data_IF_698683424877
#
_entry.id   IF_698683424877
#
_cell.length_a   1.000
_cell.length_b   1.000
_cell.length_c   1.000
_cell.angle_alpha   90.00
_cell.angle_beta   90.00
_cell.angle_gamma   90.00
#
_symmetry.space_group_name_H-M   'P 1'
#
loop_
_entity.id
_entity.type
_entity.pdbx_description
1 polymer ?
#
# COMPACT_ATOMS: atom_id res chain seq x y z
N UNK A 1 10.01 26.29 -4.95
CA UNK A 1 10.18 25.91 -4.59
C UNK A 1 10.02 24.90 -4.53
N UNK A 2 10.05 24.63 -4.32
CA UNK A 2 10.14 24.09 -3.60
C UNK A 2 9.57 23.34 -3.10
N UNK A 3 9.59 23.48 -2.60
CA UNK A 3 9.04 22.95 -2.01
C UNK A 3 7.56 22.01 -1.85
N UNK A 4 7.93 22.18 -2.12
CA UNK A 4 6.23 22.02 -1.99
C UNK A 4 5.97 21.09 -0.73
N UNK A 5 6.91 20.68 -0.16
CA UNK A 5 5.81 20.16 1.15
C UNK A 5 5.14 21.18 1.29
N UNK A 6 4.21 22.02 0.88
CA UNK A 6 3.58 22.63 1.09
C UNK A 6 2.43 21.61 2.44
N UNK A 7 1.81 22.72 3.27
CA UNK A 7 0.28 22.22 3.92
C UNK A 7 -0.51 21.12 2.65
N UNK A 8 -0.67 21.58 1.86
CA UNK A 8 -1.45 20.91 0.53
C UNK A 8 -0.76 18.96 0.61
N UNK A 9 0.38 19.30 0.44
CA UNK A 9 1.31 17.53 0.03
C UNK A 9 0.85 17.19 1.77
N UNK A 10 1.25 17.79 3.05
CA UNK A 10 0.64 17.19 3.95
C UNK A 10 -0.73 16.70 4.08
N UNK A 11 -0.88 18.08 4.17
CA UNK A 11 -3.05 17.41 3.88
C UNK A 11 -3.83 16.39 3.07
N UNK A 12 -2.74 16.11 1.91
CA UNK A 12 -3.34 14.95 0.85
C UNK A 12 -2.25 13.27 1.81
N UNK A 13 -1.57 13.69 2.09
CA UNK A 13 -0.96 12.62 3.12
C UNK A 13 -2.19 12.39 3.95
N UNK A 14 -2.43 13.38 4.71
CA UNK A 14 -3.17 13.07 6.21
C UNK A 14 -4.65 12.36 5.55
N UNK A 15 -4.96 13.05 4.75
CA UNK A 15 -6.15 12.42 3.94
C UNK A 15 -5.81 11.10 3.48
N UNK A 16 -5.34 10.46 2.85
CA UNK A 16 -4.74 9.10 2.81
C UNK A 16 -4.51 8.47 3.66
N UNK A 17 -3.99 9.08 4.66
CA UNK A 17 -3.66 8.12 5.67
C UNK A 17 -5.30 7.47 6.86
N UNK A 18 -5.81 8.43 6.96
CA UNK A 18 -6.74 8.48 7.41
C UNK A 18 -8.12 7.19 6.67
N UNK A 19 -7.78 6.86 5.33
CA UNK A 19 -8.76 6.27 4.70
C UNK A 19 -8.41 4.41 5.50
N UNK A 20 -7.50 4.01 6.02
CA UNK A 20 -7.02 3.38 6.21
C UNK A 20 -7.57 2.12 7.01
N UNK A 21 -7.59 1.04 6.81
CA UNK A 21 -8.40 -0.44 7.39
C UNK A 21 -7.45 -0.75 7.80
N UNK A 22 -8.05 -1.65 8.86
CA UNK A 22 -7.07 -2.75 9.40
C UNK A 22 -7.48 -4.19 8.34
N UNK A 23 -6.22 -5.19 8.33
CA UNK A 23 -6.60 -6.32 7.92
C UNK A 23 -5.27 -7.36 8.48
N UNK A 24 -6.10 -8.13 9.85
CA UNK A 24 -5.04 -8.37 10.84
C UNK A 24 -3.81 -7.45 11.11
N UNK A 25 -2.86 -7.40 10.97
CA UNK A 25 -1.64 -6.16 10.72
C UNK A 25 -1.53 -5.51 9.91
N UNK A 26 -1.94 -5.67 8.86
CA UNK A 26 -1.97 -4.90 7.39
C UNK A 26 -2.64 -3.96 7.98
N UNK A 27 -2.13 -2.59 7.17
CA UNK A 27 -2.92 -1.10 7.18
C UNK A 27 -3.09 -0.91 5.46
N UNK A 28 -4.30 -1.03 4.84
CA UNK A 28 -4.72 -0.84 3.78
C UNK A 28 -5.27 0.82 3.51
N UNK A 29 -5.27 1.59 2.91
CA UNK A 29 -5.57 2.76 2.60
C UNK A 29 -6.04 2.72 1.09
N UNK A 30 -6.68 3.35 0.17
CA UNK A 30 -7.82 3.43 -0.76
C UNK A 30 -8.09 4.63 -1.03
N UNK A 31 -7.18 5.28 -1.93
CA UNK A 31 -7.27 6.60 -2.43
C UNK A 31 -8.63 7.01 -3.20
N UNK A 32 -9.80 7.31 -2.45
CA UNK A 32 -10.73 7.86 -3.07
C UNK A 32 -10.79 9.52 -3.45
N UNK A 33 -9.35 9.80 -3.40
CA UNK A 33 -9.52 10.98 -4.47
C UNK A 33 -7.99 10.99 -4.95
N UNK A 34 -7.63 11.48 -6.13
CA UNK A 34 -6.10 11.12 -6.69
C UNK A 34 -5.62 12.67 -7.06
N UNK A 35 -5.44 13.14 -6.33
CA UNK A 35 -4.61 14.19 -6.22
C UNK A 35 -3.27 14.49 -7.07
N UNK A 36 -3.01 15.45 -7.62
CA UNK A 36 -1.73 15.88 -8.77
C UNK A 36 -0.60 14.69 -7.83
N UNK A 37 0.07 15.06 -6.68
CA UNK A 37 1.09 14.64 -5.95
C UNK A 37 0.82 13.16 -5.63
N UNK A 38 0.09 12.53 -6.06
CA UNK A 38 -0.08 11.16 -5.54
C UNK A 38 0.50 9.98 -5.57
N UNK A 39 1.68 10.21 -6.55
CA UNK A 39 3.06 9.15 -6.73
C UNK A 39 3.67 9.58 -5.57
N UNK A 40 3.75 10.72 -5.14
CA UNK A 40 4.51 11.60 -3.82
C UNK A 40 4.05 10.96 -2.63
N UNK A 41 2.46 11.22 -2.38
CA UNK A 41 2.46 11.39 -1.06
C UNK A 41 1.77 9.63 -0.76
N UNK A 42 1.54 8.85 -1.62
CA UNK A 42 0.86 7.71 -1.75
C UNK A 42 2.17 6.56 -0.71
N UNK A 43 3.24 6.74 -1.91
CA UNK A 43 4.70 6.22 -0.61
C UNK A 43 4.67 6.86 0.42
N UNK A 44 4.66 8.09 0.96
CA UNK A 44 4.97 8.46 1.73
C UNK A 44 3.90 7.91 2.83
N UNK A 45 2.50 8.01 2.48
CA UNK A 45 1.42 7.50 3.49
C UNK A 45 1.75 6.12 3.88
N UNK A 46 2.37 5.21 3.00
CA UNK A 46 2.65 3.61 3.34
C UNK A 46 3.65 3.59 4.59
N UNK A 47 4.85 4.54 4.27
CA UNK A 47 5.66 4.94 5.46
C UNK A 47 5.03 5.20 6.68
N UNK A 48 3.97 5.93 6.92
CA UNK A 48 3.67 6.49 8.27
C UNK A 48 2.45 5.61 8.28
N UNK A 49 2.35 4.99 7.77
CA UNK A 49 0.98 3.96 8.63
C UNK A 49 2.01 3.47 9.32
N UNK A 50 3.39 2.27 8.96
CA UNK A 50 3.94 2.27 9.83
C UNK A 50 4.64 2.05 10.89
N UNK A 51 3.97 3.21 11.28
CA UNK A 51 4.49 3.97 12.41
C UNK A 51 3.21 4.06 13.51
N UNK A 52 2.25 3.71 12.84
CA UNK A 52 1.32 2.43 13.58
C UNK A 52 1.42 1.87 15.08
N UNK A 53 1.04 1.62 16.09
CA UNK A 53 1.15 0.46 16.59
C UNK A 53 0.30 -0.78 16.02
N UNK A 54 0.67 -1.82 16.02
CA UNK A 54 0.37 -2.99 15.52
C UNK A 54 0.37 -3.21 13.87
N UNK A 55 0.81 -2.20 13.22
CA UNK A 55 1.29 -2.32 11.83
C UNK A 55 2.24 -2.67 11.34
N UNK A 56 2.49 -4.16 10.80
CA UNK A 56 3.45 -4.78 10.69
C UNK A 56 3.92 -3.91 9.16
N UNK A 57 2.51 -4.33 8.42
CA UNK A 57 2.80 -3.58 6.72
C UNK A 57 1.96 -3.01 6.42
N UNK A 58 1.94 -2.25 5.43
CA UNK A 58 1.09 -1.17 5.11
C UNK A 58 0.88 -0.79 3.23
N UNK A 59 -0.15 -1.10 2.76
CA UNK A 59 -0.88 -0.95 1.38
C UNK A 59 -1.54 0.22 1.18
N UNK A 60 -1.09 1.23 0.14
CA UNK A 60 -1.77 1.99 -0.48
C UNK A 60 -2.13 1.73 -1.96
N UNK A 61 -3.18 2.00 -2.17
CA UNK A 61 -3.81 2.06 -3.43
C UNK A 61 -4.17 2.57 -4.06
N UNK A 62 -3.89 3.17 -5.42
CA UNK A 62 -5.01 4.46 -5.82
C UNK A 62 -4.63 3.93 -7.64
N UNK A 63 -5.39 4.96 -8.09
CA UNK A 63 -6.14 4.82 -9.76
C UNK A 63 -5.45 6.15 -10.51
N UNK A 64 -4.31 5.51 -11.44
CA UNK A 64 -3.57 6.60 -11.90
C UNK A 64 -3.35 6.15 -13.47
N UNK A 65 -4.05 6.99 -14.41
CA UNK A 65 -3.32 6.19 -16.19
C UNK A 65 -3.83 5.01 -16.19
N UNK A 66 -5.33 4.14 -16.29
CA UNK A 66 -5.89 3.55 -16.37
C UNK A 66 -4.99 1.99 -15.48
N UNK A 67 -4.12 2.20 -14.12
CA UNK A 67 -4.06 1.67 -13.31
C UNK A 67 -4.01 1.51 -12.49
N UNK A 68 -4.12 0.29 -11.35
CA UNK A 68 -4.28 0.71 -9.79
C UNK A 68 -2.77 0.47 -9.71
N UNK A 69 -2.44 1.64 -8.59
CA UNK A 69 -0.78 1.30 -8.37
C UNK A 69 -1.14 0.90 -6.67
N UNK A 70 -0.27 0.29 -6.31
CA UNK A 70 -0.20 -0.17 -4.87
C UNK A 70 1.47 -0.26 -4.63
N UNK A 71 1.26 0.63 -3.35
CA UNK A 71 2.47 0.82 -2.77
C UNK A 71 2.92 -0.04 -1.31
N UNK A 72 3.73 -0.82 -1.38
CA UNK A 72 4.05 -1.16 -0.19
C UNK A 72 5.06 -1.68 0.99
N UNK A 73 4.94 -1.24 2.12
CA UNK A 73 5.94 -1.22 3.18
C UNK A 73 5.79 -2.56 4.25
N UNK A 74 6.77 -2.71 4.51
CA UNK A 74 6.89 -3.59 5.65
C UNK A 74 8.28 -3.18 7.04
N UNK A 75 7.77 -3.79 8.14
CA UNK A 75 9.11 -3.60 8.73
C UNK A 75 9.70 -5.06 8.84
N UNK A 76 9.57 -6.04 8.08
CA UNK A 76 10.30 -6.88 7.99
C UNK A 76 9.51 -8.28 8.61
N UNK A 77 8.81 -8.55 9.58
CA UNK A 77 8.04 -9.66 9.40
C UNK A 77 7.33 -10.12 8.22
N UNK A 78 6.77 -9.14 7.72
CA UNK A 78 6.26 -9.86 6.46
C UNK A 78 6.66 -9.12 4.89
N UNK A 79 6.88 -10.49 4.09
CA UNK A 79 8.12 -10.11 2.84
C UNK A 79 6.85 -9.27 1.63
N UNK A 80 7.38 -8.21 1.97
CA UNK A 80 6.03 -7.57 1.06
C UNK A 80 6.55 -7.70 -0.72
N UNK A 81 7.59 -8.13 -1.14
CA UNK A 81 8.21 -8.36 -2.26
C UNK A 81 7.49 -9.75 -2.78
N UNK A 82 7.43 -10.67 -1.73
CA UNK A 82 6.30 -11.67 -2.12
C UNK A 82 5.14 -11.19 -2.64
N UNK A 83 4.37 -10.55 -1.78
CA UNK A 83 2.93 -10.11 -1.92
C UNK A 83 2.51 -9.34 -3.30
N UNK A 84 3.43 -8.42 -3.78
CA UNK A 84 3.38 -7.68 -4.56
C UNK A 84 4.08 -8.62 -5.95
N UNK A 85 4.71 -9.30 -5.70
CA UNK A 85 4.95 -10.20 -6.90
C UNK A 85 3.64 -10.84 -7.21
N UNK A 86 2.99 -11.36 -6.81
CA UNK A 86 1.60 -12.39 -6.89
C UNK A 86 0.80 -11.55 -7.55
N UNK A 87 0.84 -10.19 -7.80
CA UNK A 87 0.10 -9.24 -8.13
C UNK A 87 0.61 -8.47 -9.01
N UNK A 88 1.56 -8.93 -10.01
CA UNK A 88 2.37 -8.62 -10.98
C UNK A 88 3.70 -7.38 -10.95
N UNK A 89 4.00 -7.10 -9.36
CA UNK A 89 5.06 -6.06 -9.31
C UNK A 89 6.42 -6.73 -8.83
N UNK A 90 6.67 -6.18 -7.85
CA UNK A 90 8.42 -6.38 -7.11
C UNK A 90 8.77 -5.41 -6.39
N UNK A 91 10.05 -6.02 -5.73
CA UNK A 91 10.57 -4.69 -5.00
C UNK A 91 11.75 -5.34 -4.31
N UNK A 92 11.05 -5.31 -2.76
CA UNK A 92 12.70 -5.66 -2.09
C UNK A 92 11.50 -5.94 -0.87
N UNK A 93 12.00 -6.79 0.55
CA UNK A 93 11.49 -7.41 1.12
C UNK A 93 10.55 -6.35 1.97
N UNK A 94 11.17 -5.40 2.04
CA UNK A 94 10.62 -4.61 3.07
C UNK A 94 9.70 -2.81 2.48
N UNK A 95 10.03 -3.26 0.96
CA UNK A 95 9.51 -2.09 0.26
C UNK A 95 9.46 -2.47 -1.27
N UNK A 96 8.09 -2.34 -1.69
CA UNK A 96 7.62 -2.74 -2.88
C UNK A 96 6.62 -2.36 -3.71
N UNK A 97 6.06 -2.95 -4.76
CA UNK A 97 5.59 -2.50 -5.71
C UNK A 97 4.71 -2.66 -6.59
N UNK A 98 3.06 -2.52 -6.86
CA UNK A 98 2.84 -3.28 -8.11
C UNK A 98 2.00 -2.07 -9.07
N UNK A 99 1.94 -1.99 -10.30
CA UNK A 99 0.70 -1.40 -11.17
C UNK A 99 0.16 -2.60 -11.79
N UNK A 100 -1.26 -2.43 -11.57
CA UNK A 100 -2.30 -3.53 -12.59
C UNK A 100 -2.86 -2.32 -13.43
N UNK A 101 -3.14 -3.19 -14.46
CA UNK A 101 -3.83 -2.21 -15.68
C UNK A 101 -5.18 -2.89 -15.66
N UNK A 102 -5.96 -2.00 -16.10
CA UNK A 102 -7.38 -2.31 -16.32
C UNK A 102 -8.49 -2.76 -15.30
N UNK A 103 -8.44 -2.56 -14.49
CA UNK A 103 -9.25 -2.70 -13.33
C UNK A 103 -9.23 -1.61 -12.38
N UNK A 104 -10.43 -1.68 -10.96
CA UNK A 104 -10.91 -1.11 -10.65
C UNK A 104 -10.04 -0.78 -9.32
N UNK A 105 -10.13 0.06 -8.61
CA UNK A 105 -9.17 0.23 -7.36
C UNK A 105 -10.45 -0.94 -6.33
N UNK A 106 -11.54 -0.62 -6.44
CA UNK A 106 -12.01 -2.27 -5.61
C UNK A 106 -11.31 -3.34 -5.76
N UNK A 107 -11.40 -3.78 -6.96
CA UNK A 107 -11.17 -5.02 -7.74
C UNK A 107 -9.61 -5.16 -7.20
N UNK A 108 -8.75 -3.96 -7.37
CA UNK A 108 -7.30 -4.27 -6.74
C UNK A 108 -7.39 -4.47 -5.25
N UNK A 109 -8.22 -4.15 -4.62
CA UNK A 109 -8.15 -4.12 -2.86
C UNK A 109 -8.23 -5.70 -2.65
N UNK A 110 -9.26 -6.11 -3.20
CA UNK A 110 -9.79 -7.99 -3.26
C UNK A 110 -8.85 -8.60 -4.13
N UNK A 111 -8.21 -8.73 -4.51
CA UNK A 111 -6.97 -9.50 -5.04
C UNK A 111 -6.11 -9.20 -4.14
N UNK A 112 -5.81 -8.07 -3.50
CA UNK A 112 -4.96 -7.87 -2.24
C UNK A 112 -5.37 -8.40 -1.46
N UNK A 113 -6.42 -8.23 -0.82
CA UNK A 113 -6.83 -9.35 0.26
C UNK A 113 -6.76 -10.74 0.48
N UNK A 114 -6.92 -11.21 -1.19
CA UNK A 114 -6.94 -12.83 -1.32
C UNK A 114 -5.82 -13.42 -1.20
N UNK A 115 -5.00 -12.39 -1.74
CA UNK A 115 -3.24 -12.44 -1.51
C UNK A 115 -2.65 -12.93 -0.29
N UNK A 116 -3.31 -11.64 0.84
CA UNK A 116 -3.01 -11.53 1.63
C UNK A 116 -3.68 -12.65 2.69
N UNK A 117 -4.17 -13.12 2.34
CA UNK A 117 -5.08 -14.38 3.26
C UNK A 117 -4.36 -15.42 2.89
N UNK A 118 -3.76 -15.41 1.43
CA UNK A 118 -3.40 -16.81 1.33
C UNK A 118 -1.99 -17.10 2.21
N UNK A 119 -1.15 -15.85 2.27
CA UNK A 119 -0.23 -15.79 3.12
C UNK A 119 -0.48 -15.81 4.66
N UNK A 120 -1.45 -15.45 4.75
CA UNK A 120 -1.88 -15.88 6.53
C UNK A 120 -2.28 -17.43 6.58
N UNK A 121 -2.82 -17.87 5.76
CA UNK A 121 -3.08 -19.53 5.88
C UNK A 121 -1.95 -20.27 5.62
N UNK A 122 -0.89 -19.63 5.16
CA UNK A 122 0.35 -20.51 5.09
C UNK A 122 0.67 -21.51 6.35
N UNK A 123 1.02 -22.41 6.23
CA UNK A 123 1.63 -23.07 7.73
C UNK A 123 2.96 -22.34 8.24
N UNK A 124 3.48 -22.68 9.23
CA UNK A 124 4.90 -21.72 9.30
C UNK A 124 5.98 -22.80 8.79
N UNK A 125 6.68 -22.01 7.98
CA UNK A 125 8.09 -23.12 7.94
C UNK A 125 9.02 -23.64 8.72
N UNK A 126 8.84 -23.81 9.64
CA UNK A 126 9.18 -24.33 10.51
C UNK A 126 10.22 -25.11 10.82
N UNK A 127 9.29 -25.15 10.63
CA UNK A 127 9.99 -25.82 10.88
C UNK A 127 10.46 -26.30 11.08
#
# INVERSE_FOLDING_TARGET
QFFSSSIETYQHRAHLVSQAELYHHCAIAVADEVFNDIKLVAPQAADELLGIRSVAASFVLYSLNGEVNISARSMGSMNVQVVMEKLGGGGHQTMAATQIPDITVAEAKQQLLQVLAEEFAQPEQSK
#
